data_IF_318998658803
#
_entry.id   IF_318998658803
#
_cell.length_a   1.000
_cell.length_b   1.000
_cell.length_c   1.000
_cell.angle_alpha   90.00
_cell.angle_beta   90.00
_cell.angle_gamma   90.00
#
_symmetry.space_group_name_H-M   'P 1'
#
loop_
_entity.id
_entity.type
_entity.pdbx_description
1 polymer ?
#
# COMPACT_ATOMS: atom_id res chain seq x y z
N UNK A 1 -26.65 6.28 44.91
CA UNK A 1 -26.41 5.65 43.00
C UNK A 1 -25.41 4.09 43.56
N UNK A 2 -26.39 3.27 43.53
CA UNK A 2 -25.80 2.27 43.73
C UNK A 2 -25.38 1.89 42.60
N UNK A 3 -23.98 1.38 42.51
CA UNK A 3 -22.93 0.69 41.71
C UNK A 3 -23.63 -0.78 41.49
N UNK A 4 -24.61 -0.92 39.88
CA UNK A 4 -24.90 -2.29 39.58
C UNK A 4 -23.64 -3.18 39.42
N UNK A 5 -23.29 -4.61 40.08
CA UNK A 5 -22.36 -5.07 39.41
C UNK A 5 -22.38 -5.46 38.42
N UNK A 6 -20.97 -5.84 37.61
CA UNK A 6 -21.03 -5.50 35.70
C UNK A 6 -22.20 -6.89 35.78
N UNK A 7 -22.20 -7.09 34.27
CA UNK A 7 -23.33 -8.14 34.22
C UNK A 7 -21.93 -9.49 33.98
N UNK A 8 -22.66 -10.45 34.89
CA UNK A 8 -21.55 -11.81 34.75
C UNK A 8 -22.34 -12.50 33.70
N UNK A 9 -21.08 -12.24 32.54
CA UNK A 9 -21.18 -13.33 31.40
C UNK A 9 -21.10 -14.66 31.82
N UNK A 10 -22.45 -15.10 31.90
CA UNK A 10 -22.87 -16.70 32.27
C UNK A 10 -21.97 -17.38 30.85
N UNK A 11 -21.38 -18.64 31.23
CA UNK A 11 -21.07 -19.33 30.32
C UNK A 11 -21.82 -19.89 29.29
N UNK A 12 -20.93 -20.28 28.04
CA UNK A 12 -22.25 -20.23 26.97
C UNK A 12 -22.66 -22.01 27.52
N UNK A 13 -24.01 -22.24 26.63
CA UNK A 13 -24.83 -23.52 27.60
C UNK A 13 -24.57 -23.87 26.13
N UNK A 14 -25.06 -25.25 26.52
CA UNK A 14 -24.59 -26.53 24.99
C UNK A 14 -26.20 -26.30 24.24
N UNK A 15 -26.55 -26.88 23.29
CA UNK A 15 -27.44 -26.91 22.56
C UNK A 15 -28.77 -27.46 23.27
N UNK A 16 -28.36 -29.09 24.08
CA UNK A 16 -28.98 -29.92 24.75
C UNK A 16 -29.67 -29.23 26.44
N UNK A 17 -28.47 -28.13 26.73
CA UNK A 17 -29.05 -27.61 27.78
C UNK A 17 -29.81 -26.23 27.71
N UNK A 18 -29.38 -25.33 26.77
CA UNK A 18 -30.71 -24.68 26.38
C UNK A 18 -32.06 -25.49 25.97
N UNK A 19 -32.15 -26.04 25.19
CA UNK A 19 -33.53 -26.88 24.53
C UNK A 19 -34.33 -26.89 26.41
N UNK A 20 -33.02 -27.87 27.45
CA UNK A 20 -33.66 -28.58 28.63
C UNK A 20 -34.23 -27.20 28.94
N UNK A 21 -33.40 -25.76 29.26
CA UNK A 21 -33.96 -25.12 30.05
C UNK A 21 -34.94 -23.84 29.53
N UNK A 22 -35.26 -24.10 27.76
CA UNK A 22 -36.49 -23.52 27.31
C UNK A 22 -37.40 -24.25 27.56
N UNK A 23 -37.12 -25.93 27.99
CA UNK A 23 -38.81 -26.80 28.07
C UNK A 23 -38.92 -26.56 29.52
N UNK A 24 -38.09 -25.97 30.47
CA UNK A 24 -38.78 -26.06 31.89
C UNK A 24 -39.09 -24.43 32.40
N UNK A 25 -39.08 -23.84 31.19
CA UNK A 25 -39.79 -22.10 31.62
C UNK A 25 -41.04 -22.20 32.05
N UNK A 26 -41.37 -21.04 32.29
CA UNK A 26 -42.68 -21.04 33.01
C UNK A 26 -43.79 -21.02 32.15
N UNK A 27 -43.61 -20.60 30.56
CA UNK A 27 -44.32 -20.73 29.39
C UNK A 27 -43.99 -21.81 28.44
N UNK A 28 -43.45 -22.80 29.19
CA UNK A 28 -42.89 -23.91 27.78
C UNK A 28 -43.96 -24.93 27.08
N UNK A 29 -45.12 -24.90 28.19
CA UNK A 29 -46.26 -25.38 27.64
C UNK A 29 -47.15 -24.50 26.78
N UNK A 30 -47.23 -23.18 26.12
CA UNK A 30 -47.98 -22.83 25.75
C UNK A 30 -47.82 -23.42 23.90
N UNK A 31 -48.92 -23.57 23.43
CA UNK A 31 -48.93 -24.46 21.98
C UNK A 31 -47.89 -23.91 21.12
N UNK A 32 -47.69 -22.72 21.03
CA UNK A 32 -46.41 -21.65 19.89
C UNK A 32 -44.84 -21.87 20.68
N UNK A 33 -44.56 -22.26 21.89
CA UNK A 33 -43.48 -22.66 22.74
C UNK A 33 -43.31 -23.82 22.39
N UNK A 34 -44.49 -25.02 22.80
CA UNK A 34 -44.13 -26.24 22.32
C UNK A 34 -44.03 -26.23 20.88
N UNK A 35 -44.21 -25.31 20.01
CA UNK A 35 -43.97 -26.10 18.32
C UNK A 35 -42.57 -25.08 18.23
N UNK A 36 -42.28 -23.74 18.56
CA UNK A 36 -41.10 -23.43 18.65
C UNK A 36 -39.50 -24.44 19.01
N UNK A 37 -39.71 -25.11 20.35
CA UNK A 37 -39.12 -25.91 20.94
C UNK A 37 -38.47 -27.10 19.88
N UNK A 38 -39.84 -27.67 19.43
CA UNK A 38 -39.70 -28.74 18.23
C UNK A 38 -39.07 -28.41 17.47
N UNK A 39 -39.24 -26.76 16.50
CA UNK A 39 -38.61 -26.94 15.71
C UNK A 39 -37.17 -26.61 16.02
N UNK A 40 -36.90 -26.30 16.89
CA UNK A 40 -35.45 -26.09 17.19
C UNK A 40 -34.53 -27.04 17.56
N UNK A 41 -35.41 -28.37 18.14
CA UNK A 41 -34.91 -29.52 18.02
C UNK A 41 -34.46 -30.38 16.71
N UNK A 42 -35.05 -29.66 15.12
CA UNK A 42 -35.07 -30.41 14.17
C UNK A 42 -33.72 -29.76 13.19
N UNK A 43 -33.31 -28.34 13.52
CA UNK A 43 -32.90 -27.44 13.07
C UNK A 43 -31.52 -28.03 12.86
N UNK A 44 -30.90 -28.90 13.82
CA UNK A 44 -29.62 -29.32 13.71
C UNK A 44 -29.44 -30.59 12.34
N UNK A 45 -30.70 -30.88 12.29
CA UNK A 45 -30.64 -32.20 11.15
C UNK A 45 -30.77 -31.19 9.77
N UNK A 46 -31.69 -30.26 9.68
CA UNK A 46 -31.39 -29.27 8.81
C UNK A 46 -30.21 -28.16 8.38
N UNK A 47 -29.59 -28.41 8.91
CA UNK A 47 -28.27 -28.08 8.58
C UNK A 47 -26.69 -28.81 8.76
N UNK A 48 -26.91 -29.62 7.82
CA UNK A 48 -25.88 -30.78 7.74
C UNK A 48 -24.75 -30.24 7.00
N UNK A 49 -25.02 -29.41 5.69
CA UNK A 49 -23.79 -28.72 5.08
C UNK A 49 -24.13 -27.12 4.98
N UNK A 50 -23.11 -26.60 4.37
CA UNK A 50 -22.88 -25.29 4.35
C UNK A 50 -23.77 -24.38 3.81
N UNK A 51 -23.91 -25.12 2.59
CA UNK A 51 -25.17 -24.41 1.71
C UNK A 51 -26.91 -24.45 3.24
N UNK A 52 -26.95 -25.39 3.09
CA UNK A 52 -28.26 -25.58 3.86
C UNK A 52 -28.48 -24.37 5.38
N UNK A 53 -26.88 -24.13 5.58
CA UNK A 53 -26.99 -23.15 6.74
C UNK A 53 -26.85 -21.73 6.39
N UNK A 54 -26.53 -21.45 5.47
CA UNK A 54 -26.69 -20.48 4.20
C UNK A 54 -27.50 -19.79 4.33
N UNK A 55 -29.00 -21.02 3.29
CA UNK A 55 -29.88 -20.52 3.26
C UNK A 55 -31.19 -20.35 4.29
N UNK A 56 -30.41 -21.22 5.50
CA UNK A 56 -30.81 -20.40 7.05
C UNK A 56 -30.78 -19.52 7.51
N UNK A 57 -29.79 -18.94 7.26
CA UNK A 57 -29.53 -17.46 7.77
C UNK A 57 -29.83 -16.39 6.33
N UNK A 58 -30.30 -16.97 5.34
CA UNK A 58 -31.00 -15.96 4.25
C UNK A 58 -32.34 -15.64 4.86
N UNK A 59 -33.02 -16.94 5.21
CA UNK A 59 -34.70 -16.62 5.79
C UNK A 59 -34.57 -16.13 7.30
N UNK A 60 -33.51 -15.75 8.09
CA UNK A 60 -33.78 -15.18 9.29
C UNK A 60 -33.18 -13.87 9.49
N UNK A 61 -33.41 -12.94 8.43
CA UNK A 61 -32.82 -11.69 8.35
C UNK A 61 -33.69 -10.64 9.09
N UNK A 62 -34.76 -11.39 10.45
CA UNK A 62 -35.47 -10.71 11.57
C UNK A 62 -34.56 -10.85 12.63
N UNK A 63 -33.46 -11.05 12.92
CA UNK A 63 -32.55 -11.51 13.71
C UNK A 63 -31.17 -10.74 13.66
N UNK A 64 -31.09 -10.15 12.56
CA UNK A 64 -30.21 -9.08 12.67
C UNK A 64 -30.82 -7.10 12.66
N UNK A 65 -29.99 -6.07 13.66
CA UNK A 65 -31.15 -5.19 14.14
C UNK A 65 -30.61 -4.24 12.42
N UNK A 66 -31.98 -3.99 12.22
CA UNK A 66 -32.41 -3.13 11.32
C UNK A 66 -31.29 -2.33 10.63
N UNK A 67 -30.87 -2.88 9.77
CA UNK A 67 -29.56 -2.12 8.78
C UNK A 67 -29.78 -0.96 8.26
N UNK A 68 -29.43 -0.11 8.04
CA UNK A 68 -29.65 0.88 6.73
C UNK A 68 -29.59 0.47 5.81
N UNK A 69 -30.49 0.59 4.79
CA UNK A 69 -30.99 0.09 3.22
C UNK A 69 -29.75 -0.17 2.37
N UNK A 70 -28.35 0.60 2.95
CA UNK A 70 -27.03 0.79 2.22
C UNK A 70 -25.97 -0.48 2.90
N UNK A 71 -26.39 -0.77 3.75
CA UNK A 71 -25.71 -2.19 4.29
C UNK A 71 -25.87 -3.29 4.02
N UNK A 72 -25.39 -3.72 2.83
CA UNK A 72 -25.30 -5.44 2.53
C UNK A 72 -24.88 -5.92 3.37
N UNK A 73 -26.10 -7.50 4.19
CA UNK A 73 -25.63 -8.01 5.35
C UNK A 73 -23.89 -8.68 4.66
N UNK A 74 -22.99 -8.74 5.64
CA UNK A 74 -21.55 -9.02 6.00
C UNK A 74 -21.61 -10.51 5.43
N UNK A 75 -21.77 -11.20 4.48
CA UNK A 75 -21.77 -12.38 3.94
C UNK A 75 -20.62 -13.03 4.86
N UNK A 76 -20.59 -13.67 5.80
CA UNK A 76 -19.12 -15.41 5.29
C UNK A 76 -18.60 -15.83 4.32
N UNK A 77 -17.26 -15.27 4.09
CA UNK A 77 -16.43 -16.46 3.53
C UNK A 77 -17.03 -17.89 3.13
N UNK A 78 -16.72 -18.69 2.22
CA UNK A 78 -17.29 -20.14 1.74
C UNK A 78 -16.46 -20.58 3.17
N UNK A 79 -15.62 -20.52 3.51
CA UNK A 79 -14.85 -21.58 5.02
C UNK A 79 -15.12 -20.96 6.21
N UNK A 80 -15.71 -19.44 6.13
CA UNK A 80 -16.13 -19.24 7.21
C UNK A 80 -17.37 -20.19 7.87
N UNK A 81 -18.48 -20.12 6.39
CA UNK A 81 -19.88 -20.97 6.48
C UNK A 81 -19.32 -22.32 7.09
N UNK A 82 -18.33 -22.58 6.39
CA UNK A 82 -17.78 -24.33 6.49
C UNK A 82 -17.37 -24.63 7.88
N UNK A 83 -16.83 -23.49 8.22
CA UNK A 83 -15.77 -23.66 9.90
C UNK A 83 -17.38 -23.72 10.61
N UNK A 84 -17.90 -22.22 10.75
CA UNK A 84 -19.41 -22.25 11.31
C UNK A 84 -20.13 -23.29 11.34
N UNK A 85 -20.51 -24.09 10.21
CA UNK A 85 -21.06 -25.45 10.04
C UNK A 85 -20.61 -26.29 11.18
N UNK A 86 -19.29 -26.73 11.24
CA UNK A 86 -18.68 -27.87 11.44
C UNK A 86 -18.87 -27.19 13.34
N UNK A 87 -18.63 -26.15 13.20
CA UNK A 87 -18.89 -25.92 14.79
C UNK A 87 -19.87 -25.40 15.59
N UNK A 88 -21.37 -25.42 14.66
CA UNK A 88 -22.24 -25.80 15.01
C UNK A 88 -22.48 -26.73 15.22
N UNK A 89 -22.25 -27.48 14.63
CA UNK A 89 -22.42 -29.23 14.67
C UNK A 89 -21.91 -29.19 15.98
N UNK A 90 -21.01 -29.47 15.79
CA UNK A 90 -19.94 -29.95 17.47
C UNK A 90 -20.72 -29.23 18.75
N UNK A 91 -21.32 -27.77 18.72
CA UNK A 91 -22.03 -27.30 19.63
C UNK A 91 -23.39 -28.02 20.09
N UNK A 92 -24.12 -28.60 18.89
CA UNK A 92 -25.42 -29.67 18.86
C UNK A 92 -25.07 -31.24 19.66
N UNK A 93 -24.24 -31.26 19.42
CA UNK A 93 -23.57 -32.36 20.34
C UNK A 93 -22.94 -32.47 21.13
N UNK A 94 -23.14 -31.26 21.99
CA UNK A 94 -23.01 -30.69 23.76
C UNK A 94 -21.78 -30.16 23.82
N UNK A 95 -21.07 -29.56 22.62
CA UNK A 95 -19.63 -28.93 23.41
C UNK A 95 -19.70 -27.71 23.32
N UNK A 96 -20.14 -26.80 24.63
CA UNK A 96 -20.01 -25.24 24.71
C UNK A 96 -18.85 -24.57 24.28
N UNK A 97 -17.92 -25.28 24.05
CA UNK A 97 -16.34 -24.30 23.48
C UNK A 97 -16.79 -24.34 22.03
N UNK A 98 -17.25 -25.01 21.40
CA UNK A 98 -17.23 -25.15 19.95
C UNK A 98 -17.48 -23.47 19.49
N UNK A 99 -16.61 -22.97 18.16
CA UNK A 99 -16.58 -21.80 17.40
C UNK A 99 -16.12 -20.65 18.71
N UNK A 100 -15.46 -21.05 19.80
CA UNK A 100 -15.27 -19.72 21.12
C UNK A 100 -13.41 -20.13 20.72
N UNK A 101 -13.13 -20.78 20.14
CA UNK A 101 -11.44 -21.06 19.96
C UNK A 101 -10.80 -19.50 19.77
N UNK A 102 -10.24 -19.17 20.09
CA UNK A 102 -9.10 -17.94 19.85
C UNK A 102 -8.77 -18.39 18.63
N UNK A 103 -9.25 -16.94 18.18
CA UNK A 103 -9.59 -16.85 16.06
C UNK A 103 -7.89 -16.97 15.91
N UNK A 104 -7.42 -17.83 14.66
CA UNK A 104 -6.32 -18.33 14.79
C UNK A 104 -5.52 -16.68 14.05
N UNK A 105 -4.21 -15.97 14.67
CA UNK A 105 -4.17 -15.18 14.45
C UNK A 105 -3.15 -15.34 13.10
N UNK A 106 -3.99 -15.01 11.77
CA UNK A 106 -3.40 -14.90 10.93
C UNK A 106 -2.01 -14.82 11.08
N UNK A 107 -0.61 -15.13 10.68
CA UNK A 107 0.61 -14.23 10.64
C UNK A 107 0.11 -13.72 9.08
N UNK A 108 0.68 -12.41 9.86
CA UNK A 108 0.69 -11.65 8.16
C UNK A 108 1.52 -11.90 7.15
N UNK A 109 1.46 -13.29 7.02
CA UNK A 109 2.06 -13.45 5.47
C UNK A 109 0.82 -13.26 4.00
N UNK A 110 1.67 -12.51 3.44
CA UNK A 110 1.13 -11.52 2.75
C UNK A 110 0.60 -12.92 1.30
N UNK A 111 -0.15 -14.04 1.97
CA UNK A 111 -0.41 -14.67 0.79
C UNK A 111 -1.81 -15.42 0.81
N UNK A 112 -2.67 -14.37 1.71
CA UNK A 112 -4.25 -15.30 1.79
C UNK A 112 -5.32 -13.49 1.33
N UNK A 113 -4.23 -12.33 0.57
CA UNK A 113 -5.39 -11.13 -0.06
C UNK A 113 -5.17 -12.19 -1.22
N UNK A 114 -6.63 -12.03 -1.51
CA UNK A 114 -7.05 -12.64 -2.85
C UNK A 114 -6.89 -11.82 -4.77
N UNK A 115 -6.24 -10.19 -3.91
CA UNK A 115 -6.13 -9.12 -4.80
C UNK A 115 -4.33 -9.11 -4.07
N UNK A 116 -3.67 -8.89 -4.08
CA UNK A 116 -2.25 -7.77 -4.45
C UNK A 116 -2.47 -6.93 -5.12
N UNK A 117 -2.54 -5.50 -4.11
CA UNK A 117 -2.64 -4.46 -5.12
C UNK A 117 -1.65 -4.21 -5.24
N UNK A 118 -1.45 -3.03 -6.41
CA UNK A 118 0.23 -2.64 -7.27
C UNK A 118 1.37 -2.42 -6.22
N UNK A 119 0.86 -2.17 -4.66
CA UNK A 119 1.51 -1.32 -3.21
C UNK A 119 2.24 -2.34 -2.82
N UNK A 120 1.35 -3.82 -2.93
CA UNK A 120 1.36 -5.10 -1.87
C UNK A 120 2.97 -5.63 -2.94
N UNK A 121 3.13 -5.83 -4.20
CA UNK A 121 4.20 -6.37 -4.62
C UNK A 121 5.30 -5.51 -4.70
N UNK A 122 5.87 -5.35 -3.14
CA UNK A 122 7.04 -4.48 -2.97
C UNK A 122 7.62 -5.28 -3.61
N UNK A 123 8.37 -4.79 -5.06
CA UNK A 123 9.82 -5.65 -5.31
C UNK A 123 10.83 -4.61 -4.96
N UNK A 124 11.11 -4.71 -4.02
CA UNK A 124 12.64 -4.32 -3.19
C UNK A 124 13.68 -3.33 -4.29
N UNK A 125 14.42 -2.76 -4.27
CA UNK A 125 15.38 -2.29 -5.55
C UNK A 125 16.45 -3.58 -5.39
N UNK A 126 16.21 -3.44 -7.02
CA UNK A 126 17.00 -4.46 -7.74
C UNK A 126 18.31 -4.00 -8.40
N UNK A 127 19.83 -4.37 -8.06
CA UNK A 127 21.07 -3.96 -9.05
C UNK A 127 20.59 -3.73 -10.72
N UNK A 128 19.91 -4.78 -10.95
CA UNK A 128 20.02 -5.16 -12.70
C UNK A 128 19.95 -4.15 -13.40
N UNK A 129 18.64 -3.22 -12.92
CA UNK A 129 18.22 -2.21 -13.90
C UNK A 129 19.24 -1.02 -14.26
N UNK A 130 20.14 -1.13 -13.05
CA UNK A 130 21.10 0.15 -13.48
C UNK A 130 22.58 -0.63 -13.64
N UNK A 131 22.90 -1.59 -13.44
CA UNK A 131 23.91 -2.45 -14.79
C UNK A 131 23.71 -2.71 -15.75
N UNK A 132 22.19 -2.68 -16.28
CA UNK A 132 21.76 -2.38 -17.94
C UNK A 132 21.86 -1.15 -18.51
N UNK A 133 21.50 -0.35 -17.77
CA UNK A 133 21.93 0.96 -17.72
C UNK A 133 23.16 1.54 -18.81
N UNK A 134 24.04 1.10 -17.39
CA UNK A 134 25.54 1.20 -17.59
C UNK A 134 26.17 0.60 -18.79
N UNK A 135 25.73 -1.02 -18.99
CA UNK A 135 25.76 -1.29 -20.64
C UNK A 135 24.91 -0.71 -21.92
N UNK A 136 24.14 -0.14 -21.53
CA UNK A 136 23.23 0.44 -22.52
C UNK A 136 23.93 1.73 -22.94
N UNK A 137 24.58 2.63 -21.84
CA UNK A 137 25.00 3.90 -21.87
C UNK A 137 26.50 3.35 -22.84
N UNK A 138 27.23 2.08 -22.23
CA UNK A 138 28.33 1.81 -22.95
C UNK A 138 28.57 1.80 -24.44
N UNK A 139 26.99 0.94 -24.91
CA UNK A 139 27.05 0.40 -25.89
C UNK A 139 26.44 1.79 -26.99
N UNK A 140 25.66 2.77 -26.47
CA UNK A 140 25.02 3.99 -27.33
C UNK A 140 23.81 3.37 -27.64
N UNK A 141 23.12 2.31 -26.74
CA UNK A 141 21.42 2.32 -27.27
C UNK A 141 21.10 2.96 -26.10
N UNK A 142 20.17 4.28 -26.52
CA UNK A 142 19.87 5.15 -25.93
C UNK A 142 18.35 5.02 -25.44
N UNK A 143 17.33 3.82 -25.88
CA UNK A 143 16.30 3.43 -25.95
C UNK A 143 15.97 2.72 -24.69
N UNK A 144 17.38 1.51 -24.52
CA UNK A 144 17.79 0.63 -23.60
C UNK A 144 17.84 1.61 -22.56
N UNK A 145 18.95 2.52 -22.14
CA UNK A 145 19.26 3.30 -21.46
C UNK A 145 18.11 4.25 -20.88
N UNK A 146 17.65 4.75 -21.57
CA UNK A 146 16.40 5.64 -20.75
C UNK A 146 15.71 4.87 -20.00
N UNK A 147 14.93 3.92 -20.33
CA UNK A 147 14.19 2.59 -20.34
C UNK A 147 14.73 2.05 -19.08
N UNK A 148 15.88 1.56 -18.88
CA UNK A 148 16.46 0.88 -17.39
C UNK A 148 16.69 2.11 -16.55
N UNK A 149 17.39 3.30 -16.75
CA UNK A 149 17.09 4.31 -15.97
C UNK A 149 16.64 4.10 -15.46
N UNK A 150 14.98 4.88 -15.91
CA UNK A 150 13.45 4.96 -15.52
C UNK A 150 13.33 3.57 -14.53
N UNK A 151 13.30 2.23 -14.72
CA UNK A 151 13.01 1.12 -14.51
C UNK A 151 14.32 1.28 -12.73
N UNK A 152 15.43 1.68 -13.28
CA UNK A 152 15.87 1.69 -11.61
C UNK A 152 15.26 2.94 -10.63
N UNK A 153 14.89 3.51 -11.30
CA UNK A 153 14.61 4.74 -10.46
C UNK A 153 12.91 4.71 -9.55
N UNK A 154 12.19 3.51 -10.53
CA UNK A 154 10.81 3.53 -10.36
C UNK A 154 10.69 2.24 -9.16
N UNK A 155 11.84 1.82 -8.91
CA UNK A 155 11.92 0.57 -7.66
C UNK A 155 11.23 1.45 -6.14
N UNK A 156 11.32 0.47 -5.16
CA UNK A 156 11.13 0.75 -3.78
C UNK A 156 12.56 1.03 -2.96
N UNK A 157 12.90 2.40 -2.83
CA UNK A 157 14.30 2.23 -1.82
C UNK A 157 13.87 2.04 -0.41
N UNK A 158 12.36 2.56 -0.24
CA UNK A 158 11.84 2.88 1.24
C UNK A 158 10.73 2.38 1.61
N UNK A 159 10.24 2.15 2.42
CA UNK A 159 9.04 1.71 3.03
C UNK A 159 7.54 2.97 2.68
N UNK A 160 8.05 4.57 2.24
CA UNK A 160 7.02 5.29 1.69
C UNK A 160 6.90 4.64 0.47
N UNK A 161 5.38 5.43 -0.34
CA UNK A 161 4.73 5.08 -1.26
C UNK A 161 5.56 5.27 -2.51
N UNK A 162 6.19 6.40 -2.38
CA UNK A 162 7.20 6.93 -3.39
C UNK A 162 8.45 6.09 -3.52
N UNK A 163 9.46 6.65 -4.84
CA UNK A 163 10.75 5.61 -4.80
C UNK A 163 11.98 6.73 -3.73
N UNK A 164 11.54 7.94 -3.42
CA UNK A 164 12.65 8.67 -2.26
C UNK A 164 13.62 9.40 -3.55
N UNK A 165 13.59 8.88 -4.16
CA UNK A 165 15.02 9.04 -4.86
C UNK A 165 15.09 9.98 -6.44
N UNK A 166 13.62 9.83 -6.65
CA UNK A 166 13.24 10.83 -8.02
C UNK A 166 13.51 12.15 -8.64
N UNK A 167 14.20 12.61 -7.99
CA UNK A 167 15.41 13.98 -7.61
C UNK A 167 16.56 13.35 -8.29
N UNK A 168 16.93 12.09 -7.94
CA UNK A 168 18.56 11.62 -8.43
C UNK A 168 18.09 10.74 -9.91
N UNK A 169 16.67 10.37 -10.07
CA UNK A 169 16.55 9.88 -11.54
C UNK A 169 16.70 11.58 -12.86
N UNK A 170 15.52 12.14 -12.22
CA UNK A 170 15.62 13.49 -12.99
C UNK A 170 16.86 14.23 -13.22
N UNK A 171 17.86 13.92 -12.55
CA UNK A 171 19.50 14.52 -12.21
C UNK A 171 20.34 13.86 -13.58
N UNK A 172 19.88 12.64 -12.99
CA UNK A 172 20.39 11.22 -14.39
C UNK A 172 20.06 11.31 -15.61
N UNK A 173 19.03 12.11 -15.75
CA UNK A 173 18.33 11.63 -17.00
C UNK A 173 18.98 13.34 -17.71
N UNK A 174 18.78 14.43 -16.56
CA UNK A 174 19.45 15.66 -17.33
C UNK A 174 20.56 15.36 -18.12
N UNK A 175 21.80 14.71 -17.00
CA UNK A 175 22.86 14.36 -17.76
C UNK A 175 22.95 13.89 -19.19
N UNK A 176 22.31 12.84 -18.94
CA UNK A 176 22.00 12.13 -20.19
C UNK A 176 22.14 12.92 -21.47
N UNK A 177 20.71 13.49 -21.33
CA UNK A 177 20.23 14.77 -22.37
C UNK A 177 21.49 15.46 -22.82
N UNK A 178 22.12 16.09 -21.40
CA UNK A 178 23.36 17.11 -21.48
C UNK A 178 24.63 16.58 -22.10
N UNK A 179 24.94 15.37 -22.49
CA UNK A 179 25.79 14.83 -23.03
C UNK A 179 25.39 14.92 -24.63
N UNK A 180 23.80 14.75 -24.80
CA UNK A 180 23.48 14.73 -26.50
C UNK A 180 23.70 16.23 -26.96
N UNK A 181 23.61 17.13 -26.08
CA UNK A 181 23.41 18.27 -26.39
C UNK A 181 21.97 18.50 -26.60
N UNK A 182 21.01 17.30 -26.01
CA UNK A 182 19.49 18.28 -26.05
C UNK A 182 19.43 19.05 -24.93
N UNK A 183 19.76 20.49 -25.39
CA UNK A 183 19.69 21.46 -23.84
C UNK A 183 18.11 22.16 -23.36
N UNK A 184 17.28 21.29 -24.29
CA UNK A 184 15.72 22.65 -24.72
C UNK A 184 14.84 21.12 -23.68
N UNK A 185 15.64 20.00 -23.54
CA UNK A 185 14.98 18.58 -22.89
C UNK A 185 15.49 18.68 -21.56
N UNK A 186 16.93 18.56 -21.52
CA UNK A 186 17.65 18.76 -20.56
C UNK A 186 17.50 19.87 -19.30
N UNK A 187 17.30 21.42 -19.86
CA UNK A 187 16.20 22.24 -19.09
C UNK A 187 15.55 21.89 -18.34
N UNK A 188 14.16 21.61 -19.52
CA UNK A 188 12.92 21.53 -18.73
C UNK A 188 12.82 20.18 -17.17
N UNK A 189 13.43 19.03 -17.66
CA UNK A 189 13.60 17.76 -17.02
C UNK A 189 14.48 18.58 -15.98
N UNK A 190 15.64 19.48 -15.61
CA UNK A 190 16.28 20.23 -14.66
C UNK A 190 15.82 20.81 -13.28
N UNK A 191 14.40 21.98 -14.09
CA UNK A 191 13.59 22.72 -13.27
C UNK A 191 12.43 21.68 -12.64
N UNK A 192 12.20 20.53 -13.27
CA UNK A 192 11.23 19.45 -12.60
C UNK A 192 12.28 19.05 -11.34
N UNK A 193 13.69 18.76 -11.47
CA UNK A 193 14.46 18.00 -10.70
C UNK A 193 14.76 19.05 -9.34
N UNK A 194 14.62 20.64 -9.69
CA UNK A 194 14.96 20.99 -8.70
C UNK A 194 13.58 21.84 -7.99
N UNK A 195 12.52 21.52 -8.44
CA UNK A 195 11.47 21.44 -7.60
C UNK A 195 11.15 19.96 -6.91
N UNK A 196 11.97 19.11 -7.25
CA UNK A 196 11.28 18.02 -6.68
C UNK A 196 12.77 17.73 -5.46
N UNK A 197 13.76 18.23 -5.75
CA UNK A 197 14.67 17.98 -4.80
C UNK A 197 14.79 19.35 -3.41
N UNK A 198 14.00 20.19 -3.56
CA UNK A 198 13.09 21.55 -2.78
C UNK A 198 11.89 20.40 -1.87
N UNK A 199 10.87 20.12 -2.73
CA UNK A 199 10.02 19.28 -1.93
C UNK A 199 10.13 18.36 -0.86
N UNK A 200 11.30 17.32 -1.74
CA UNK A 200 11.74 16.21 -0.45
C UNK A 200 13.46 16.98 0.58
N UNK A 201 13.19 18.18 0.07
CA UNK A 201 14.17 18.61 1.54
C UNK A 201 15.71 17.91 0.88
N UNK A 202 16.14 17.46 -0.02
CA UNK A 202 17.69 17.38 -0.95
C UNK A 202 18.56 18.24 -1.04
N UNK A 203 19.42 18.72 -0.21
CA UNK A 203 19.98 20.04 -0.41
C UNK A 203 21.26 19.66 -0.77
N UNK A 204 21.85 18.38 -0.88
CA UNK A 204 23.06 18.30 -1.91
C UNK A 204 22.72 17.86 -3.21
N UNK A 205 21.53 17.26 -3.83
CA UNK A 205 20.94 16.95 -5.02
C UNK A 205 20.28 18.88 -5.81
N UNK A 206 19.75 19.30 -5.23
CA UNK A 206 19.23 20.32 -5.52
C UNK A 206 20.33 21.04 -5.74
N UNK A 207 21.82 21.84 -4.89
CA UNK A 207 23.33 22.15 -5.78
C UNK A 207 23.78 21.34 -6.45
N UNK A 208 23.35 20.20 -7.01
CA UNK A 208 24.14 19.66 -8.16
C UNK A 208 22.95 20.02 -9.45
N UNK A 209 21.57 20.21 -8.94
CA UNK A 209 20.58 20.47 -9.79
C UNK A 209 21.37 22.18 -10.76
N UNK A 210 21.02 22.90 -9.69
CA UNK A 210 21.63 24.45 -9.68
C UNK A 210 23.20 24.40 -10.56
N UNK A 211 23.84 23.68 -10.06
CA UNK A 211 25.31 23.76 -10.95
C UNK A 211 25.25 23.51 -12.04
N UNK A 212 24.62 22.37 -12.57
CA UNK A 212 24.19 21.39 -13.63
C UNK A 212 23.04 22.70 -14.69
N UNK A 213 22.38 23.66 -14.33
CA UNK A 213 21.63 25.17 -14.74
C UNK A 213 22.71 26.17 -15.51
N UNK A 214 23.34 26.31 -14.62
CA UNK A 214 24.76 27.13 -15.13
C UNK A 214 25.32 26.58 -15.86
N UNK A 215 25.38 25.26 -16.28
CA UNK A 215 26.61 24.51 -17.44
C UNK A 215 25.60 24.69 -18.34
N UNK A 216 24.04 24.66 -18.63
CA UNK A 216 23.66 25.09 -20.16
C UNK A 216 23.43 25.73 -20.42
N UNK A 217 23.52 25.96 -21.91
CA UNK A 217 23.65 27.43 -22.72
C UNK A 217 22.83 28.36 -22.46
N UNK A 218 23.36 29.56 -22.39
CA UNK A 218 22.13 30.77 -22.23
C UNK A 218 21.02 30.70 -23.22
N UNK A 219 19.77 30.93 -23.01
CA UNK A 219 19.25 31.41 -24.38
C UNK A 219 19.71 33.01 -24.57
N UNK A 220 19.85 33.89 -24.27
CA UNK A 220 20.44 34.79 -24.66
C UNK A 220 21.93 35.12 -24.67
N UNK A 221 22.50 35.18 -25.66
CA UNK A 221 23.83 35.14 -25.69
C UNK A 221 24.87 36.05 -25.36
N UNK A 222 24.23 37.47 -24.73
CA UNK A 222 24.74 38.46 -24.35
C UNK A 222 24.95 38.75 -22.71
N UNK A 223 24.33 37.63 -22.14
CA UNK A 223 24.62 38.14 -20.69
C UNK A 223 25.99 37.43 -20.12
N UNK A 224 26.43 37.75 -19.18
CA UNK A 224 27.26 37.54 -18.32
C UNK A 224 26.83 35.77 -17.70
N UNK A 225 28.26 34.91 -17.80
CA UNK A 225 27.90 33.44 -17.84
C UNK A 225 27.72 33.97 -16.24
N UNK A 226 26.89 32.86 -15.65
CA UNK A 226 26.13 33.03 -14.38
C UNK A 226 27.11 31.67 -13.38
N UNK A 227 28.50 32.24 -12.55
CA UNK A 227 29.09 31.38 -11.94
C UNK A 227 28.23 30.55 -10.48
N UNK A 228 28.46 29.70 -9.74
CA UNK A 228 28.77 28.73 -9.23
C UNK A 228 29.07 29.82 -7.75
N UNK A 229 28.17 30.08 -6.82
CA UNK A 229 29.45 30.39 -5.08
C UNK A 229 29.57 29.01 -4.83
N UNK A 230 30.73 29.66 -4.71
CA UNK A 230 31.47 28.51 -3.69
C UNK A 230 31.65 28.37 -2.31
N UNK A 231 31.08 27.01 -1.99
CA UNK A 231 30.06 26.07 -0.76
C UNK A 231 31.15 25.21 -1.09
N UNK A 232 30.87 24.37 0.61
CA UNK A 232 31.69 23.38 0.85
C UNK A 232 31.50 21.94 0.30
N UNK A 233 30.70 22.04 -0.08
CA UNK A 233 29.81 20.44 -0.94
C UNK A 233 30.09 21.09 -2.64
N UNK A 234 30.68 21.79 -2.95
CA UNK A 234 30.73 22.17 -4.52
C UNK A 234 31.48 20.96 -4.46
N UNK A 235 30.86 20.62 -5.91
CA UNK A 235 31.72 19.69 -6.57
C UNK A 235 33.25 20.70 -7.34
N UNK A 236 34.60 19.91 -7.07
CA UNK A 236 35.66 20.55 -7.54
C UNK A 236 35.69 21.32 -9.06
N UNK A 237 34.90 20.11 -10.21
CA UNK A 237 35.15 20.02 -11.46
C UNK A 237 33.62 21.00 -11.67
N UNK A 238 33.24 21.83 -10.88
CA UNK A 238 32.16 22.91 -10.92
C UNK A 238 33.04 24.28 -11.05
N UNK A 239 33.72 24.12 -10.23
CA UNK A 239 34.94 25.37 -9.99
C UNK A 239 35.44 25.49 -11.55
N UNK A 240 36.24 23.99 -12.05
CA UNK A 240 36.84 24.31 -12.90
C UNK A 240 36.15 24.65 -14.29
N UNK A 241 35.30 24.04 -14.24
CA UNK A 241 34.21 24.65 -15.34
C UNK A 241 33.56 26.36 -15.17
N UNK A 242 33.45 26.57 -14.42
CA UNK A 242 33.45 28.04 -14.09
C UNK A 242 34.74 29.14 -14.66
N UNK A 243 35.86 28.63 -14.20
CA UNK A 243 37.50 28.48 -15.00
C UNK A 243 37.17 29.14 -16.09
N UNK A 244 36.76 27.99 -16.87
CA UNK A 244 36.58 27.92 -18.51
C UNK A 244 35.59 28.27 -18.78
N UNK A 245 34.19 29.40 -18.46
CA UNK A 245 34.14 30.07 -18.87
C UNK A 245 34.59 31.27 -19.06
N UNK A 246 35.11 31.73 -18.24
CA UNK A 246 35.70 32.99 -17.43
C UNK A 246 37.03 33.34 -18.47
N UNK A 247 37.40 32.06 -18.49
CA UNK A 247 38.61 31.95 -20.13
C UNK A 247 38.52 32.12 -21.57
N UNK A 248 37.12 31.66 -21.50
CA UNK A 248 36.81 31.65 -23.20
C UNK A 248 35.64 32.85 -23.65
N UNK A 249 35.60 33.82 -22.25
CA UNK A 249 35.12 34.99 -23.37
C UNK A 249 36.66 36.05 -23.48
N UNK A 250 36.36 36.30 -24.74
CA UNK A 250 36.75 37.57 -24.96
C UNK A 250 36.43 39.03 -24.58
N UNK A 251 37.12 39.10 -23.61
CA UNK A 251 36.66 40.77 -23.18
C UNK A 251 36.83 41.80 -24.33
N UNK A 252 35.63 41.89 -25.16
CA UNK A 252 35.50 43.21 -25.98
C UNK A 252 35.60 43.97 -24.93
N UNK A 253 36.27 44.40 -24.68
CA UNK A 253 36.86 45.86 -23.66
C UNK A 253 36.14 47.05 -24.21
N UNK A 254 34.65 47.08 -23.65
CA UNK A 254 34.44 48.80 -23.31
C UNK A 254 34.76 49.45 -22.40
N UNK A 255 36.05 50.06 -22.93
CA UNK A 255 36.67 51.61 -22.33
C UNK A 255 35.87 52.49 -22.71
#
# INVERSE_FOLDING_TARGET
MEDLPPPTVSAPKSHPELLRELSTGPRAEDAEARKMILKLRGVPGECRTPDSLTILFHNVTGLFLEKSEEDTPILLSFSGVVKLQKDYIMWCAGNSKAGYEPPPKDPLTNDTLIFKTHADTKTWAQPEPYAAWEKAQATGDETAATENLRRFFEQHFHESNDSGIRQHALLNLVRMHYLRSEFPAARKLLLEAITVARTSSDKLTLQHCIAMLHRLPLLEEQRRPVLNDIQPDLNPLEILFDVKKLMTVEYVGLL
#
